data_IF_585021749762
#
_entry.id   IF_585021749762
#
_cell.length_a   1.000
_cell.length_b   1.000
_cell.length_c   1.000
_cell.angle_alpha   90.00
_cell.angle_beta   90.00
_cell.angle_gamma   90.00
#
_symmetry.space_group_name_H-M   'P 1'
#
loop_
_entity.id
_entity.type
_entity.pdbx_description
1 polymer ?
#
# COMPACT_ATOMS: atom_id res chain seq x y z
N UNK A 1 -12.38 5.01 18.96
CA UNK A 1 -13.64 5.92 20.23
C UNK A 1 -14.55 5.61 19.38
N UNK A 2 -15.78 5.18 20.41
CA UNK A 2 -17.31 4.89 20.48
C UNK A 2 -18.10 5.76 21.23
N UNK A 3 -19.45 5.83 20.87
CA UNK A 3 -20.31 6.54 21.43
C UNK A 3 -19.98 6.65 22.83
N UNK A 4 -20.25 7.61 23.70
CA UNK A 4 -20.38 8.09 24.97
C UNK A 4 -21.20 8.27 26.02
N UNK A 5 -22.62 7.87 25.16
CA UNK A 5 -24.04 7.65 25.75
C UNK A 5 -24.53 6.54 25.05
N UNK A 6 -25.52 6.00 25.45
CA UNK A 6 -26.32 4.85 24.88
C UNK A 6 -28.19 6.06 24.21
N UNK A 7 -29.05 5.93 23.79
CA UNK A 7 -30.26 6.04 23.29
C UNK A 7 -30.92 4.78 22.66
N UNK A 8 -32.51 5.09 22.87
CA UNK A 8 -33.32 4.04 22.60
C UNK A 8 -33.47 4.47 21.36
N UNK A 9 -33.11 3.33 20.06
CA UNK A 9 -33.05 3.63 18.54
C UNK A 9 -34.34 2.86 18.14
N UNK A 10 -35.46 3.29 17.25
CA UNK A 10 -36.01 2.38 16.51
C UNK A 10 -35.34 1.86 15.27
N UNK A 11 -36.22 0.52 15.30
CA UNK A 11 -35.68 -0.86 14.59
C UNK A 11 -37.06 -1.23 13.35
N UNK A 12 -36.48 -1.69 12.30
CA UNK A 12 -37.40 -1.68 11.39
C UNK A 12 -39.30 -2.45 11.82
N UNK A 13 -38.76 -3.48 12.49
CA UNK A 13 -39.81 -4.04 13.31
C UNK A 13 -41.15 -3.23 14.03
N UNK A 14 -40.64 -1.92 14.64
CA UNK A 14 -41.31 -0.98 15.91
C UNK A 14 -40.82 -1.66 17.17
N UNK A 15 -39.87 -2.41 17.19
CA UNK A 15 -39.74 -2.37 18.51
C UNK A 15 -38.21 -1.17 18.50
N UNK A 16 -37.57 -1.14 20.20
CA UNK A 16 -36.35 0.06 20.18
C UNK A 16 -35.17 -1.24 20.58
N UNK A 17 -34.04 -0.78 20.01
CA UNK A 17 -32.49 -1.47 21.01
C UNK A 17 -32.28 0.03 21.23
N UNK A 18 -31.61 -0.52 23.04
CA UNK A 18 -31.13 0.64 23.48
C UNK A 18 -29.59 -0.09 23.12
N UNK A 19 -28.87 1.24 22.58
CA UNK A 19 -27.81 0.89 21.81
C UNK A 19 -26.81 2.00 22.02
N UNK A 20 -25.16 2.30 21.90
CA UNK A 20 -24.18 3.44 21.89
C UNK A 20 -24.60 4.21 20.39
N UNK A 21 -25.28 5.36 20.38
CA UNK A 21 -25.25 6.08 19.23
C UNK A 21 -24.76 7.38 19.41
N UNK A 22 -24.98 8.32 20.35
CA UNK A 22 -24.55 9.31 21.15
C UNK A 22 -23.05 9.99 21.12
N UNK A 23 -22.85 10.58 20.47
CA UNK A 23 -21.12 11.39 20.84
C UNK A 23 -21.60 12.44 21.33
N UNK A 24 -21.01 12.77 22.20
CA UNK A 24 -21.28 14.12 22.89
C UNK A 24 -20.33 15.16 23.51
N UNK A 25 -18.86 14.48 23.99
CA UNK A 25 -17.54 14.76 24.10
C UNK A 25 -17.08 15.43 23.43
N UNK A 26 -17.40 16.22 22.09
CA UNK A 26 -16.80 16.77 21.44
C UNK A 26 -16.34 18.39 21.61
N UNK A 27 -15.74 18.48 22.79
CA UNK A 27 -15.54 20.24 23.56
C UNK A 27 -14.78 20.42 22.96
N UNK A 28 -14.40 22.12 22.67
CA UNK A 28 -13.48 23.05 21.44
C UNK A 28 -13.70 22.38 20.10
N UNK A 29 -14.53 21.58 19.60
CA UNK A 29 -14.48 21.37 18.50
C UNK A 29 -14.85 22.65 17.79
N UNK A 30 -16.21 23.33 18.87
CA UNK A 30 -16.75 24.48 17.83
C UNK A 30 -15.71 25.54 17.62
N UNK A 31 -14.64 25.45 18.31
CA UNK A 31 -13.58 26.64 17.90
C UNK A 31 -12.97 26.11 16.18
N UNK A 32 -13.19 25.05 15.91
CA UNK A 32 -12.61 24.87 14.36
C UNK A 32 -13.90 24.15 13.40
N UNK A 33 -15.06 24.19 13.79
CA UNK A 33 -15.93 23.34 12.95
C UNK A 33 -17.49 23.82 13.44
N UNK A 34 -17.84 24.27 13.06
CA UNK A 34 -19.57 24.71 13.45
C UNK A 34 -20.55 24.03 13.04
N UNK A 35 -20.45 22.25 12.23
CA UNK A 35 -21.25 22.56 11.44
C UNK A 35 -22.11 21.22 12.37
N UNK A 36 -21.85 20.50 13.52
CA UNK A 36 -22.47 19.73 14.43
C UNK A 36 -22.26 20.32 15.97
N UNK A 37 -23.43 20.16 16.65
CA UNK A 37 -23.51 20.67 17.83
C UNK A 37 -23.34 19.32 18.94
N UNK A 38 -22.84 19.98 20.17
CA UNK A 38 -22.28 18.74 21.19
C UNK A 38 -24.02 17.95 21.30
N UNK A 39 -24.27 16.32 20.78
CA UNK A 39 -25.18 15.84 20.69
C UNK A 39 -25.75 15.06 19.70
N UNK A 40 -25.98 16.12 18.01
CA UNK A 40 -26.05 16.43 16.93
C UNK A 40 -25.49 14.97 16.25
N UNK A 41 -24.39 14.46 16.86
CA UNK A 41 -24.03 13.11 16.51
C UNK A 41 -25.33 11.93 17.12
N UNK A 42 -25.80 11.47 16.37
CA UNK A 42 -26.83 10.51 17.40
C UNK A 42 -27.41 8.93 16.37
N UNK A 43 -28.12 8.73 16.46
CA UNK A 43 -28.73 7.46 15.67
C UNK A 43 -28.84 7.74 14.44
N UNK A 44 -29.48 8.90 14.15
CA UNK A 44 -29.92 9.26 12.88
C UNK A 44 -28.44 9.68 11.97
N UNK A 45 -27.48 9.78 12.42
CA UNK A 45 -26.26 9.76 11.44
C UNK A 45 -25.77 8.57 10.90
N UNK A 46 -26.41 7.58 11.81
CA UNK A 46 -25.70 5.72 11.18
C UNK A 46 -26.82 5.09 10.55
N UNK A 47 -26.63 4.28 9.98
CA UNK A 47 -27.42 3.38 9.17
C UNK A 47 -27.71 1.93 10.40
N UNK A 48 -26.96 1.66 11.25
CA UNK A 48 -26.95 0.91 12.48
C UNK A 48 -25.97 0.31 12.49
N UNK A 49 -26.25 -0.75 13.42
CA UNK A 49 -24.86 -0.59 14.81
C UNK A 49 -24.77 -2.80 14.96
N UNK A 50 -23.69 -3.26 15.90
CA UNK A 50 -23.83 -4.56 15.75
C UNK A 50 -23.98 -5.21 17.34
N UNK A 51 -23.84 -3.99 18.47
CA UNK A 51 -24.20 -4.02 19.82
C UNK A 51 -25.20 -3.46 20.78
N UNK A 52 -25.80 -4.41 21.77
CA UNK A 52 -26.44 -3.59 22.22
C UNK A 52 -25.90 -2.78 23.59
N UNK A 53 -26.73 -1.94 24.27
CA UNK A 53 -26.15 -1.04 25.51
C UNK A 53 -25.44 -1.87 26.71
N UNK A 54 -25.42 -3.14 26.74
CA UNK A 54 -24.22 -3.99 27.59
C UNK A 54 -22.94 -4.04 26.86
N UNK A 55 -22.93 -3.91 25.40
CA UNK A 55 -22.00 -4.35 24.60
C UNK A 55 -21.87 -6.10 24.31
N UNK A 56 -23.10 -6.91 24.35
CA UNK A 56 -23.15 -7.97 23.31
C UNK A 56 -23.46 -7.95 22.13
N UNK A 57 -22.63 -8.56 21.36
CA UNK A 57 -22.95 -8.54 20.00
C UNK A 57 -24.43 -9.35 19.48
N UNK A 58 -25.21 -8.56 18.95
CA UNK A 58 -25.65 -8.90 18.10
C UNK A 58 -26.29 -8.80 16.69
N UNK A 59 -24.77 -8.48 16.15
CA UNK A 59 -24.72 -8.52 14.40
C UNK A 59 -25.28 -7.62 13.91
N UNK A 60 -24.98 -7.56 12.68
CA UNK A 60 -25.30 -6.39 11.93
C UNK A 60 -26.77 -5.82 11.68
N UNK A 61 -27.18 -4.86 12.66
CA UNK A 61 -28.69 -4.25 12.83
C UNK A 61 -29.15 -2.91 12.12
N UNK A 62 -29.70 -2.94 11.49
CA UNK A 62 -30.55 -1.68 10.59
C UNK A 62 -31.51 -1.22 11.47
N UNK A 63 -30.87 0.12 11.15
CA UNK A 63 -32.48 1.15 12.19
C UNK A 63 -33.79 1.56 11.54
N UNK A 64 -34.21 1.60 12.22
CA UNK A 64 -35.74 1.82 11.45
C UNK A 64 -35.70 3.35 10.33
N UNK A 65 -36.03 3.26 9.08
CA UNK A 65 -36.32 4.28 7.93
C UNK A 65 -34.98 4.38 7.39
N UNK A 66 -33.77 3.53 7.58
CA UNK A 66 -32.53 3.43 6.91
C UNK A 66 -32.06 2.42 6.02
N UNK A 67 -31.24 2.74 5.28
CA UNK A 67 -30.83 1.32 4.11
C UNK A 67 -28.93 1.63 4.37
N UNK A 68 -28.52 0.66 4.27
CA UNK A 68 -27.25 0.70 3.70
C UNK A 68 -26.86 1.08 2.50
N UNK A 69 -25.83 1.26 2.78
CA UNK A 69 -25.47 2.67 1.52
C UNK A 69 -24.88 2.03 0.28
N UNK A 70 -24.66 2.55 -0.97
CA UNK A 70 -24.24 2.23 -2.30
C UNK A 70 -22.69 2.21 -1.99
N UNK A 71 -22.25 1.05 -1.42
CA UNK A 71 -21.03 0.70 -0.93
C UNK A 71 -20.31 -0.38 -2.44
N UNK A 72 -19.56 -0.63 -2.50
CA UNK A 72 -18.66 -1.31 -3.10
C UNK A 72 -18.98 -2.83 -3.01
N UNK A 73 -18.72 -3.33 -1.45
CA UNK A 73 -19.04 -4.41 -0.90
C UNK A 73 -20.16 -4.34 -0.25
N UNK A 74 -20.37 -5.15 1.51
CA UNK A 74 -21.13 -4.77 2.54
C UNK A 74 -20.47 -3.24 2.74
N UNK A 75 -21.94 -2.39 3.26
CA UNK A 75 -21.44 -1.27 3.68
C UNK A 75 -21.31 -1.32 4.91
N UNK A 76 -22.22 -1.85 6.07
CA UNK A 76 -21.83 -2.73 7.63
C UNK A 76 -20.34 -3.00 7.76
N UNK A 77 -19.36 -3.09 8.29
CA UNK A 77 -18.37 -3.43 8.74
C UNK A 77 -18.15 -4.23 10.32
N UNK A 78 -18.63 -2.58 11.17
CA UNK A 78 -18.20 -2.43 12.54
C UNK A 78 -18.21 -1.54 13.36
N UNK A 79 -19.23 -1.33 14.48
CA UNK A 79 -19.68 -0.06 14.95
C UNK A 79 -20.97 0.45 15.01
N UNK A 80 -20.83 1.64 14.64
CA UNK A 80 -21.55 2.43 14.35
C UNK A 80 -21.63 2.75 12.93
N UNK A 81 -22.36 2.28 12.07
CA UNK A 81 -21.80 2.55 10.58
C UNK A 81 -22.69 3.81 9.95
N UNK A 82 -21.61 4.61 9.48
CA UNK A 82 -22.01 5.83 9.14
C UNK A 82 -23.14 5.81 7.95
N UNK A 83 -23.79 6.74 8.03
CA UNK A 83 -25.35 6.94 7.05
C UNK A 83 -24.71 7.96 6.05
N UNK A 84 -24.05 7.83 5.07
CA UNK A 84 -23.97 8.59 3.73
C UNK A 84 -25.14 9.53 3.13
N UNK A 85 -26.32 8.73 2.98
CA UNK A 85 -27.52 9.30 2.52
C UNK A 85 -27.74 10.65 3.47
N UNK A 86 -27.58 10.98 4.60
CA UNK A 86 -28.07 11.92 5.54
C UNK A 86 -26.76 13.26 5.42
N UNK A 87 -27.29 14.46 4.68
CA UNK A 87 -26.35 15.42 3.82
C UNK A 87 -25.84 15.97 5.42
N UNK A 88 -26.56 15.96 6.15
CA UNK A 88 -25.59 17.23 7.17
C UNK A 88 -24.49 16.16 7.49
N UNK A 89 -24.55 14.50 7.22
CA UNK A 89 -22.68 14.06 7.90
C UNK A 89 -22.49 14.02 6.66
N UNK A 90 -22.65 13.98 5.59
CA UNK A 90 -21.86 14.24 4.37
C UNK A 90 -21.12 15.72 3.87
N UNK A 91 -21.72 16.63 4.69
CA UNK A 91 -21.48 17.73 4.68
C UNK A 91 -20.11 18.24 5.54
N UNK A 92 -20.41 17.80 6.81
CA UNK A 92 -19.51 17.29 7.95
C UNK A 92 -18.00 17.12 7.54
N UNK A 93 -18.40 15.75 6.77
CA UNK A 93 -17.36 14.74 6.38
C UNK A 93 -16.53 15.62 5.69
N UNK A 94 -17.28 16.37 4.57
CA UNK A 94 -16.28 17.22 3.57
C UNK A 94 -15.60 18.72 4.15
N UNK A 95 -16.19 19.14 5.14
CA UNK A 95 -15.64 20.27 6.12
C UNK A 95 -14.76 19.99 6.60
N UNK A 96 -14.95 18.51 7.07
CA UNK A 96 -13.72 17.94 7.96
C UNK A 96 -12.26 17.57 7.19
N UNK A 97 -12.36 17.10 6.22
CA UNK A 97 -11.42 16.69 4.88
C UNK A 97 -10.58 18.15 4.66
N UNK A 98 -11.67 19.19 4.10
CA UNK A 98 -11.15 20.55 3.99
C UNK A 98 -10.47 21.04 4.36
N UNK A 99 -10.80 20.91 6.05
CA UNK A 99 -9.82 21.78 7.58
C UNK A 99 -8.44 20.75 7.39
N UNK A 100 -8.17 19.48 7.38
CA UNK A 100 -7.44 18.87 7.31
C UNK A 100 -6.47 19.66 6.39
N UNK A 101 -7.01 19.52 5.40
CA UNK A 101 -6.00 20.26 3.72
C UNK A 101 -5.41 21.80 4.59
N UNK A 102 -6.46 22.56 4.32
CA UNK A 102 -6.31 24.09 4.74
C UNK A 102 -5.48 24.35 6.28
N UNK A 103 -5.90 23.91 7.23
CA UNK A 103 -5.41 23.95 8.47
C UNK A 103 -3.99 23.10 9.52
N UNK A 104 -4.28 22.28 9.16
CA UNK A 104 -3.01 20.84 9.04
C UNK A 104 -2.27 20.88 7.84
N UNK A 105 -2.58 21.39 7.02
CA UNK A 105 -1.29 21.23 5.96
C UNK A 105 -1.13 20.10 5.01
N UNK A 106 -1.69 19.06 5.75
CA UNK A 106 -1.91 17.57 4.67
C UNK A 106 -1.48 17.34 3.33
N UNK A 107 -0.90 16.82 2.94
CA UNK A 107 -0.52 16.58 1.54
C UNK A 107 -1.45 15.05 0.94
N UNK A 108 -2.37 14.75 1.80
CA UNK A 108 -2.67 13.63 1.23
C UNK A 108 -3.82 12.58 2.21
N UNK A 109 -4.09 11.85 1.55
CA UNK A 109 -5.18 10.79 1.94
C UNK A 109 -5.29 9.52 2.66
N UNK A 110 -5.00 8.69 3.57
CA UNK A 110 -5.20 6.96 2.92
C UNK A 110 -7.19 7.05 3.59
N UNK A 111 -7.87 6.53 2.74
CA UNK A 111 -9.05 6.42 3.05
C UNK A 111 -9.44 4.66 3.49
N UNK A 112 -9.44 4.45 4.84
CA UNK A 112 -9.65 3.45 5.56
C UNK A 112 -10.87 2.69 4.80
N UNK A 113 -11.21 1.56 4.76
CA UNK A 113 -12.17 0.37 4.21
C UNK A 113 -13.27 0.79 3.48
N UNK A 114 -12.46 1.44 2.28
CA UNK A 114 -12.89 2.21 1.42
C UNK A 114 -13.83 1.72 0.39
N UNK A 115 -14.14 0.39 0.51
CA UNK A 115 -15.13 -0.36 -0.36
C UNK A 115 -16.04 -0.93 0.14
N UNK A 116 -15.93 -0.27 1.66
CA UNK A 116 -17.57 -0.38 2.85
C UNK A 116 -17.88 0.81 2.94
N UNK A 117 -17.50 1.93 2.36
CA UNK A 117 -18.46 3.65 2.34
C UNK A 117 -18.91 3.89 0.89
N UNK A 118 -20.11 4.55 1.52
CA UNK A 118 -21.20 4.79 -0.04
C UNK A 118 -19.83 5.35 -1.13
N UNK A 119 -20.01 5.05 -2.27
CA UNK A 119 -19.19 4.96 -3.31
C UNK A 119 -19.16 6.72 -4.48
N UNK A 120 -21.01 7.18 -4.46
CA UNK A 120 -21.39 8.78 -4.33
C UNK A 120 -20.82 9.36 -3.51
N UNK A 121 -20.68 9.13 -2.14
CA UNK A 121 -20.11 10.09 -1.30
C UNK A 121 -18.59 10.18 -1.55
N UNK A 122 -17.79 9.34 -1.32
CA UNK A 122 -16.49 8.77 -1.59
C UNK A 122 -16.20 10.24 -2.66
N UNK A 123 -16.74 9.91 -4.27
CA UNK A 123 -17.04 10.63 -4.87
C UNK A 123 -16.69 12.09 -4.98
N UNK A 124 -17.78 12.97 -4.17
CA UNK A 124 -17.97 13.91 -3.79
C UNK A 124 -16.76 14.50 -2.84
N UNK A 125 -17.05 13.89 -2.05
CA UNK A 125 -15.70 13.94 -0.98
C UNK A 125 -14.48 14.43 -1.65
N UNK A 126 -13.68 13.46 -2.28
CA UNK A 126 -12.62 13.43 -2.76
C UNK A 126 -12.95 14.86 -4.64
N UNK A 127 -13.58 15.60 -4.42
CA UNK A 127 -13.84 16.13 -5.58
C UNK A 127 -14.05 17.71 -4.37
N UNK A 128 -14.47 17.52 -3.59
CA UNK A 128 -14.76 18.92 -2.84
C UNK A 128 -13.36 18.94 -1.69
N UNK A 129 -13.04 18.10 -1.41
CA UNK A 129 -11.54 18.32 -1.02
C UNK A 129 -10.69 18.66 -1.85
N UNK A 130 -10.33 18.02 -2.84
CA UNK A 130 -9.77 18.62 -3.65
C UNK A 130 -9.68 19.79 -3.88
N UNK A 131 -10.71 20.42 -4.71
CA UNK A 131 -11.11 21.65 -4.66
C UNK A 131 -10.86 23.24 -3.39
N UNK A 132 -10.66 22.16 -2.47
CA UNK A 132 -10.13 23.53 -1.57
C UNK A 132 -8.29 23.85 -1.15
N UNK A 133 -8.17 23.28 -2.51
CA UNK A 133 -6.26 23.59 -2.35
C UNK A 133 -6.03 23.33 -3.91
N UNK A 134 -4.42 24.56 -4.11
CA UNK A 134 -4.12 23.86 -5.38
C UNK A 134 -2.78 22.85 -5.45
N UNK A 135 -2.96 22.28 -4.27
CA UNK A 135 -1.97 21.14 -3.95
C UNK A 135 -2.59 20.04 -4.98
N UNK A 136 -1.90 19.08 -5.79
CA UNK A 136 -2.54 17.92 -5.97
C UNK A 136 -2.29 16.56 -4.95
N UNK A 137 -3.46 16.43 -4.62
CA UNK A 137 -3.47 15.66 -3.30
C UNK A 137 -3.18 13.99 -3.01
N UNK A 138 -2.53 13.53 -2.37
CA UNK A 138 -1.84 11.83 -2.92
C UNK A 138 -3.21 11.31 -2.31
N UNK A 139 -4.10 10.81 -2.76
CA UNK A 139 -4.97 9.93 -2.51
C UNK A 139 -4.62 8.23 -2.75
N UNK A 140 -4.38 7.38 -1.51
CA UNK A 140 -4.41 6.11 -1.39
C UNK A 140 -5.82 5.19 -0.53
N UNK A 141 -6.53 4.27 -1.28
CA UNK A 141 -7.50 3.78 -0.34
C UNK A 141 -7.20 2.12 0.05
N UNK A 142 -7.47 1.63 0.79
CA UNK A 142 -7.34 0.31 1.37
C UNK A 142 -8.62 -0.42 1.15
N UNK A 143 -8.72 -0.82 -0.75
CA UNK A 143 -9.89 -1.64 -0.99
C UNK A 143 -9.11 -3.32 -0.80
N UNK A 144 -9.62 -4.03 -0.05
CA UNK A 144 -8.51 -5.02 0.27
C UNK A 144 -9.78 -6.62 -0.79
N UNK A 145 -9.09 -6.71 -1.52
CA UNK A 145 -8.79 -8.08 -2.64
C UNK A 145 -8.16 -8.51 -3.20
N UNK A 146 -7.88 -9.78 -2.85
CA UNK A 146 -6.52 -10.67 -3.33
C UNK A 146 -6.54 -11.06 -5.20
N UNK A 147 -7.64 -10.66 -5.33
CA UNK A 147 -7.51 -10.31 -7.25
C UNK A 147 -7.58 -8.87 -7.67
N UNK A 148 -6.88 -9.00 -8.97
CA UNK A 148 -6.58 -7.49 -9.72
C UNK A 148 -7.80 -7.04 -10.53
N UNK A 149 -8.63 -7.77 -10.59
CA UNK A 149 -9.92 -7.93 -11.62
C UNK A 149 -10.79 -7.19 -10.53
N UNK A 150 -11.46 -7.39 -9.25
CA UNK A 150 -12.14 -6.48 -8.52
C UNK A 150 -11.40 -5.19 -8.03
N UNK A 151 -9.99 -5.20 -7.79
CA UNK A 151 -8.96 -3.95 -8.01
C UNK A 151 -9.82 -2.91 -8.78
N UNK A 152 -9.83 -3.12 -10.52
CA UNK A 152 -10.00 -2.23 -11.59
C UNK A 152 -11.62 -2.23 -11.36
N UNK A 153 -12.26 -2.91 -11.07
CA UNK A 153 -13.61 -3.22 -11.22
C UNK A 153 -14.00 -1.33 -10.20
N UNK A 154 -12.95 -1.71 -8.49
CA UNK A 154 -13.20 -0.50 -7.88
C UNK A 154 -13.10 0.70 -8.54
N UNK A 155 -11.62 0.56 -9.35
CA UNK A 155 -11.01 1.91 -9.89
C UNK A 155 -12.10 2.29 -10.76
N UNK A 156 -13.00 1.39 -11.51
CA UNK A 156 -13.32 1.74 -12.55
C UNK A 156 -15.03 2.75 -12.26
N UNK A 157 -15.15 2.95 -11.33
CA UNK A 157 -16.05 4.01 -10.55
C UNK A 157 -15.97 5.05 -10.07
N UNK A 158 -14.59 5.47 -10.06
CA UNK A 158 -13.95 6.48 -9.54
C UNK A 158 -13.60 7.56 -11.15
N UNK A 159 -13.55 7.01 -12.47
CA UNK A 159 -13.45 7.31 -13.85
C UNK A 159 -12.06 8.62 -13.49
N UNK A 160 -12.32 9.82 -13.26
CA UNK A 160 -10.91 10.82 -13.95
C UNK A 160 -9.77 10.86 -12.45
N UNK A 161 -10.87 10.83 -11.25
CA UNK A 161 -10.42 10.90 -10.04
C UNK A 161 -9.35 9.91 -9.57
N UNK A 162 -7.88 10.45 -9.50
CA UNK A 162 -6.66 9.71 -9.57
C UNK A 162 -6.60 8.91 -7.94
N UNK A 163 -7.30 8.28 -7.61
CA UNK A 163 -7.29 7.58 -6.01
C UNK A 163 -6.38 6.19 -6.72
N UNK A 164 -5.46 5.81 -5.83
CA UNK A 164 -4.58 4.83 -5.56
C UNK A 164 -4.90 3.62 -4.71
N UNK A 165 -4.61 2.23 -5.36
CA UNK A 165 -5.04 1.09 -4.46
C UNK A 165 -4.05 0.29 -3.62
N UNK A 166 -4.03 -0.12 -2.70
CA UNK A 166 -2.75 -1.04 -2.09
C UNK A 166 -3.09 -2.19 -3.02
N UNK A 167 -1.57 -2.37 -3.41
CA UNK A 167 -1.73 -3.73 -4.24
C UNK A 167 -1.60 -5.04 -3.24
N UNK A 168 -2.75 -5.37 -2.72
CA UNK A 168 -3.31 -6.57 -2.05
C UNK A 168 -2.86 -7.74 -3.05
N UNK A 169 -2.86 -8.14 -4.13
CA UNK A 169 -2.84 -9.31 -5.12
C UNK A 169 -1.04 -9.91 -5.50
N UNK A 170 -0.56 -8.19 -5.51
CA UNK A 170 1.21 -8.30 -4.84
C UNK A 170 1.49 -9.07 -3.94
N UNK A 171 0.97 -8.24 -2.85
CA UNK A 171 1.33 -9.07 -0.90
C UNK A 171 0.66 -10.18 -1.47
N UNK A 172 -0.13 -10.94 -2.00
CA UNK A 172 -0.30 -12.86 -2.09
C UNK A 172 0.82 -13.07 -2.65
N UNK A 173 1.60 -12.64 -3.51
CA UNK A 173 2.57 -13.11 -4.16
C UNK A 173 3.98 -13.32 -3.61
N UNK A 174 3.89 -12.36 -2.61
CA UNK A 174 5.01 -12.23 -1.33
C UNK A 174 4.94 -13.75 -0.30
N UNK A 175 3.40 -13.52 -0.20
CA UNK A 175 3.08 -14.80 0.92
C UNK A 175 3.33 -15.97 0.38
N UNK A 176 3.47 -16.34 -1.36
CA UNK A 176 4.15 -17.53 -2.13
C UNK A 176 5.46 -17.51 -1.93
N UNK A 177 5.97 -16.33 -2.00
CA UNK A 177 7.32 -16.46 -1.77
C UNK A 177 8.22 -16.75 -0.48
N UNK A 178 7.39 -16.26 0.89
CA UNK A 178 7.55 -16.90 2.10
C UNK A 178 7.82 -17.93 1.75
N UNK A 179 6.95 -18.50 1.52
CA UNK A 179 6.76 -20.14 1.29
C UNK A 179 7.91 -20.92 0.96
N UNK A 180 8.31 -20.22 0.07
CA UNK A 180 8.86 -21.12 -1.20
C UNK A 180 8.15 -21.45 -2.53
N UNK A 181 7.04 -21.35 -2.25
CA UNK A 181 5.70 -21.77 -3.50
C UNK A 181 5.74 -21.22 -4.81
N UNK A 182 6.30 -19.41 -4.53
CA UNK A 182 6.05 -18.98 -6.02
C UNK A 182 6.82 -19.07 -7.17
N UNK A 183 5.96 -19.67 -7.98
CA UNK A 183 6.68 -19.40 -9.39
C UNK A 183 7.54 -17.57 -9.66
N UNK A 184 8.86 -17.58 -9.59
CA UNK A 184 9.30 -16.39 -9.84
C UNK A 184 8.84 -15.78 -10.82
N UNK A 185 9.13 -16.84 -12.20
CA UNK A 185 8.40 -15.89 -13.60
C UNK A 185 7.33 -15.11 -13.61
N UNK A 186 6.80 -15.25 -12.86
CA UNK A 186 4.99 -14.93 -12.62
C UNK A 186 5.18 -13.09 -12.02
N UNK A 187 6.16 -13.07 -11.45
CA UNK A 187 6.35 -11.68 -10.93
C UNK A 187 6.40 -10.15 -12.01
N UNK A 188 6.83 -10.46 -13.04
CA UNK A 188 6.64 -9.50 -14.07
C UNK A 188 5.33 -9.35 -14.40
N UNK A 189 4.12 -9.96 -14.13
CA UNK A 189 3.35 -9.78 -14.70
C UNK A 189 2.23 -9.57 -13.37
N UNK A 190 2.27 -10.02 -11.72
CA UNK A 190 1.94 -9.84 -10.90
C UNK A 190 1.40 -8.74 -10.63
N UNK A 191 0.37 -8.43 -9.48
CA UNK A 191 -0.10 -7.43 -8.80
C UNK A 191 -0.54 -6.31 -9.51
N UNK A 192 -1.86 -5.10 -8.84
CA UNK A 192 -2.04 -4.14 -9.87
C UNK A 192 -0.78 -3.53 -10.51
N UNK A 193 0.06 -3.25 -9.89
CA UNK A 193 1.39 -2.81 -10.68
C UNK A 193 1.77 -2.97 -11.77
N UNK A 194 1.22 -3.91 -12.65
CA UNK A 194 1.48 -4.39 -13.54
C UNK A 194 0.23 -4.47 -14.49
N UNK A 195 -0.66 -3.89 -14.09
CA UNK A 195 -1.76 -3.82 -14.80
C UNK A 195 -2.75 -2.28 -15.15
N UNK A 196 -2.52 -1.35 -13.89
CA UNK A 196 -2.56 -0.41 -13.51
C UNK A 196 -1.54 0.56 -12.63
N UNK A 197 -0.49 0.99 -13.20
CA UNK A 197 0.56 0.54 -13.08
C UNK A 197 0.93 2.36 -12.13
N UNK A 198 0.15 3.44 -12.55
CA UNK A 198 0.11 4.68 -11.67
C UNK A 198 -1.55 4.53 -10.66
N UNK A 199 -1.95 3.54 -10.56
CA UNK A 199 -3.18 3.89 -9.61
C UNK A 199 -2.33 2.66 -8.25
N UNK A 200 -1.26 1.62 -8.25
CA UNK A 200 -0.77 0.88 -7.51
C UNK A 200 0.00 1.99 -6.34
N UNK A 201 -0.26 1.49 -5.03
CA UNK A 201 0.03 1.37 -3.95
C UNK A 201 0.74 -0.35 -3.79
N UNK A 202 2.68 0.03 -3.83
CA UNK A 202 2.92 -1.67 -3.54
C UNK A 202 3.25 -1.43 -2.01
N UNK A 203 3.27 -2.63 -1.67
CA UNK A 203 3.77 -2.82 -0.03
C UNK A 203 3.79 -4.41 0.36
N UNK A 204 4.58 -4.44 1.48
CA UNK A 204 5.00 -6.13 1.97
C UNK A 204 4.11 -6.06 3.05
N UNK A 205 4.06 -5.50 4.21
CA UNK A 205 3.14 -5.66 5.94
C UNK A 205 2.21 -4.27 5.68
N UNK A 206 1.49 -4.33 6.68
CA UNK A 206 0.84 -3.45 7.50
C UNK A 206 0.41 -3.71 8.73
N UNK A 207 -0.38 -2.57 9.51
CA UNK A 207 -0.82 -2.81 10.74
C UNK A 207 -1.51 -4.27 11.26
N UNK A 208 -2.55 -4.59 9.90
CA UNK A 208 -2.90 -5.72 9.68
C UNK A 208 -2.82 -6.78 10.01
N UNK A 209 -2.36 -7.30 8.86
CA UNK A 209 -0.83 -8.79 7.78
C UNK A 209 0.26 -8.43 8.93
N UNK A 210 0.64 -7.62 9.93
CA UNK A 210 1.87 -7.93 10.60
C UNK A 210 1.85 -7.41 12.27
N UNK A 211 0.82 -7.93 13.14
CA UNK A 211 0.48 -7.28 14.47
C UNK A 211 0.61 -8.78 15.72
N UNK A 212 0.57 -8.15 16.43
CA UNK A 212 0.38 -9.06 17.97
C UNK A 212 -0.78 -9.28 18.66
N UNK A 213 -1.16 -10.72 19.23
CA UNK A 213 -2.62 -10.77 19.55
C UNK A 213 -3.62 -11.27 18.46
N UNK A 214 -3.27 -11.15 17.71
CA UNK A 214 -4.28 -11.71 16.52
C UNK A 214 -3.64 -12.35 15.40
N UNK A 215 -4.54 -13.05 15.23
CA UNK A 215 -4.49 -13.92 13.41
C UNK A 215 -4.04 -13.28 12.19
N UNK A 216 -2.78 -12.79 12.16
CA UNK A 216 -2.16 -12.46 11.13
C UNK A 216 -1.40 -13.14 10.10
N UNK A 217 -0.67 -13.11 9.33
CA UNK A 217 0.06 -13.53 7.86
C UNK A 217 1.27 -12.65 7.70
N UNK A 218 2.00 -11.98 8.04
CA UNK A 218 3.21 -11.54 7.75
C UNK A 218 4.05 -12.37 6.75
N UNK A 219 4.81 -11.41 6.69
CA UNK A 219 5.75 -12.57 5.47
C UNK A 219 7.41 -12.17 6.18
N UNK A 220 6.89 -13.53 6.92
CA UNK A 220 8.49 -13.58 7.83
C UNK A 220 9.75 -14.44 7.32
N UNK A 221 9.63 -14.64 6.10
CA UNK A 221 10.43 -15.00 5.22
C UNK A 221 10.97 -14.48 3.59
N UNK A 222 12.08 -14.09 3.21
CA UNK A 222 11.97 -13.82 2.22
C UNK A 222 11.93 -12.05 1.79
N UNK A 223 11.65 -11.52 3.11
CA UNK A 223 11.00 -10.56 2.93
C UNK A 223 12.06 -9.20 2.82
N UNK A 224 13.22 -8.99 2.51
CA UNK A 224 14.39 -8.27 1.51
C UNK A 224 13.54 -8.72 0.01
N UNK A 225 13.51 -9.80 -0.42
CA UNK A 225 13.78 -10.07 -1.90
C UNK A 225 11.79 -9.04 -2.03
N UNK A 226 10.98 -9.45 -1.45
CA UNK A 226 9.79 -8.40 -1.87
C UNK A 226 10.42 -7.11 -1.86
N UNK A 227 10.74 -6.30 -0.56
CA UNK A 227 11.04 -5.15 -0.73
C UNK A 227 11.74 -4.84 -1.69
N UNK A 228 12.59 -5.38 -1.62
CA UNK A 228 13.99 -5.68 -3.21
C UNK A 228 13.33 -5.40 -4.67
N UNK A 229 11.75 -6.14 -4.99
CA UNK A 229 11.43 -5.83 -6.00
C UNK A 229 10.32 -4.55 -6.04
N UNK A 230 9.79 -4.19 -5.09
CA UNK A 230 9.13 -2.95 -5.24
C UNK A 230 9.23 -1.58 -4.91
N UNK A 231 10.91 -1.80 -4.16
CA UNK A 231 11.38 -0.31 -4.63
C UNK A 231 12.17 -0.39 -5.57
N UNK A 232 12.58 -1.17 -6.34
CA UNK A 232 13.75 -1.16 -7.89
C UNK A 232 12.69 -0.73 -8.92
N UNK A 233 11.36 -1.34 -8.82
CA UNK A 233 10.44 -1.50 -9.89
C UNK A 233 10.08 -0.14 -10.23
N UNK A 234 9.94 0.49 -11.75
CA UNK A 234 10.16 1.40 -12.45
C UNK A 234 8.04 1.93 -12.23
N UNK A 235 7.55 1.37 -12.00
CA UNK A 235 6.26 1.83 -11.68
C UNK A 235 5.97 1.36 -10.05
N UNK A 236 4.61 1.48 -9.71
CA UNK A 236 3.84 2.10 -8.49
C UNK A 236 4.83 2.90 -7.57
N UNK A 237 3.77 3.14 -6.22
CA UNK A 237 4.03 3.66 -5.26
C UNK A 237 4.34 2.74 -4.07
N UNK A 238 5.75 2.71 -3.95
CA UNK A 238 6.63 1.81 -2.25
C UNK A 238 6.16 2.16 -1.42
N UNK A 239 5.90 1.50 -0.32
CA UNK A 239 5.66 1.51 1.11
C UNK A 239 6.47 0.82 2.21
N UNK A 240 7.21 1.70 2.87
CA UNK A 240 7.87 0.82 4.03
C UNK A 240 7.22 0.63 4.96
N UNK A 241 7.17 -0.60 5.89
CA UNK A 241 6.38 -0.20 7.27
C UNK A 241 7.39 -0.34 8.33
N UNK A 242 6.60 0.70 9.06
CA UNK A 242 7.67 1.07 10.03
C UNK A 242 8.41 0.23 10.93
N UNK A 243 7.19 -0.67 11.30
CA UNK A 243 7.36 -2.56 11.91
C UNK A 243 9.07 -3.18 11.16
N UNK A 244 8.92 -3.29 10.32
CA UNK A 244 9.76 -3.74 9.31
C UNK A 244 10.89 -3.04 9.58
N UNK A 245 11.24 -1.90 9.59
CA UNK A 245 12.44 -0.99 9.48
C UNK A 245 13.09 -0.63 10.91
N UNK A 246 12.25 -0.65 11.77
CA UNK A 246 12.56 -0.54 13.18
C UNK A 246 13.03 -1.61 14.49
N UNK A 247 11.55 -2.41 14.24
CA UNK A 247 11.07 -3.27 15.21
C UNK A 247 11.03 -4.98 14.69
N UNK A 248 12.16 -5.01 13.77
CA UNK A 248 11.74 -6.64 13.39
C UNK A 248 13.48 -7.36 12.72
N UNK A 249 14.80 -5.96 12.76
CA UNK A 249 15.95 -6.23 12.83
C UNK A 249 16.72 -5.96 11.41
N UNK A 250 15.52 -5.75 10.09
CA UNK A 250 16.02 -5.35 9.12
C UNK A 250 16.55 -4.18 8.69
N UNK A 251 16.67 -3.42 9.65
CA UNK A 251 17.51 -1.74 9.26
C UNK A 251 18.59 -2.02 8.21
N UNK A 252 19.43 -2.53 8.34
CA UNK A 252 20.85 -2.09 7.96
C UNK A 252 20.63 -2.79 6.63
N UNK A 253 19.38 -4.08 5.86
CA UNK A 253 19.42 -4.29 4.98
C UNK A 253 18.16 -3.47 4.41
N UNK A 254 17.26 -3.00 4.53
CA UNK A 254 16.35 -2.20 4.24
C UNK A 254 16.87 -0.29 3.93
N UNK A 255 17.92 -0.16 4.48
CA UNK A 255 18.75 1.06 4.12
C UNK A 255 19.34 1.16 2.93
N UNK A 256 19.90 -0.35 2.75
CA UNK A 256 20.45 -0.63 1.29
C UNK A 256 19.44 -0.14 0.37
N UNK A 257 18.42 -1.23 0.61
CA UNK A 257 17.42 -1.17 -0.70
C UNK A 257 16.76 0.23 -0.86
N UNK A 258 16.67 0.80 -0.05
CA UNK A 258 16.04 2.18 -0.22
C UNK A 258 17.62 3.56 -0.66
N UNK A 259 18.35 2.95 -0.07
CA UNK A 259 19.64 3.67 -0.82
C UNK A 259 19.44 3.51 -2.30
N UNK A 260 19.53 2.15 -2.50
CA UNK A 260 19.46 1.54 -4.02
C UNK A 260 18.54 2.09 -5.24
N UNK A 261 17.09 2.57 -4.45
CA UNK A 261 16.14 2.97 -5.10
C UNK A 261 16.19 4.38 -5.04
N UNK A 262 16.53 4.96 -4.51
CA UNK A 262 17.27 6.67 -4.32
C UNK A 262 18.54 6.95 -5.52
N UNK A 263 19.34 6.23 -5.53
CA UNK A 263 20.89 6.37 -6.10
C UNK A 263 20.64 5.75 -7.67
N UNK A 264 19.82 4.68 -8.01
CA UNK A 264 20.08 3.67 -9.15
C UNK A 264 18.88 3.38 -9.61
N UNK A 265 17.85 3.21 -9.00
CA UNK A 265 16.25 2.61 -9.59
C UNK A 265 15.55 3.97 -10.37
N UNK A 266 16.36 4.25 -11.58
CA UNK A 266 15.98 5.25 -12.81
C UNK A 266 16.16 5.05 -13.93
N UNK A 267 15.05 5.75 -14.82
CA UNK A 267 15.20 5.22 -16.22
C UNK A 267 14.33 3.75 -16.40
N UNK A 268 14.05 3.38 -17.85
CA UNK A 268 12.86 2.34 -18.33
C UNK A 268 13.49 1.55 -17.50
N UNK A 269 11.91 0.28 -17.52
CA UNK A 269 12.47 -1.00 -16.65
C UNK A 269 12.12 -1.95 -17.86
N UNK A 270 12.95 -3.28 -17.69
CA UNK A 270 13.06 -4.06 -18.60
C UNK A 270 13.09 -5.77 -18.02
N UNK A 271 11.90 -6.55 -17.94
CA UNK A 271 12.16 -7.96 -17.53
C UNK A 271 13.19 -8.68 -17.86
N UNK A 272 13.81 -9.28 -16.91
CA UNK A 272 15.20 -10.46 -17.37
C UNK A 272 13.95 -11.79 -18.52
N UNK A 273 14.81 -11.57 -19.67
CA UNK A 273 14.65 -12.21 -20.71
C UNK A 273 14.60 -14.06 -20.27
N UNK A 274 15.81 -14.31 -19.20
CA UNK A 274 15.79 -15.55 -18.75
C UNK A 274 15.00 -15.94 -17.46
N UNK A 275 14.29 -15.46 -17.17
CA UNK A 275 13.50 -15.55 -15.70
C UNK A 275 12.63 -16.34 -15.73
N UNK A 276 12.67 -17.81 -14.59
CA UNK A 276 12.34 -19.18 -14.74
C UNK A 276 11.68 -19.07 -13.05
N UNK A 277 11.50 -20.49 -13.01
CA UNK A 277 10.52 -20.60 -11.70
C UNK A 277 11.39 -20.40 -10.42
N UNK A 278 12.44 -20.11 -10.15
CA UNK A 278 13.44 -19.98 -9.16
C UNK A 278 14.43 -18.64 -9.04
N UNK A 279 14.34 -17.88 -10.28
CA UNK A 279 15.02 -16.60 -10.24
C UNK A 279 14.38 -15.83 -11.17
N UNK A 280 13.81 -14.44 -10.74
CA UNK A 280 13.47 -13.27 -11.11
C UNK A 280 15.11 -12.05 -11.58
N UNK A 281 14.79 -11.73 -12.47
CA UNK A 281 15.98 -10.34 -12.95
C UNK A 281 14.70 -9.19 -13.28
N UNK A 282 15.08 -8.16 -13.37
CA UNK A 282 14.88 -6.80 -13.97
C UNK A 282 15.95 -6.11 -13.58
N UNK A 283 15.32 -4.87 -14.84
CA UNK A 283 16.54 -3.99 -15.12
C UNK A 283 16.12 -2.24 -15.20
N UNK A 284 16.97 -1.48 -14.30
CA UNK A 284 16.84 -0.15 -15.12
C UNK A 284 17.71 0.38 -15.51
N UNK A 285 17.52 0.70 -16.52
CA UNK A 285 18.62 1.40 -17.47
C UNK A 285 19.34 2.28 -17.52
N UNK A 286 18.69 3.38 -15.79
CA UNK A 286 19.59 4.31 -15.89
C UNK A 286 19.01 5.37 -16.91
N UNK A 287 19.22 6.67 -16.29
CA UNK A 287 19.25 7.97 -17.25
C UNK A 287 20.14 8.29 -17.96
N UNK A 288 19.88 8.67 -18.90
CA UNK A 288 21.09 9.13 -19.63
C UNK A 288 21.79 10.15 -19.20
N UNK A 289 20.88 11.33 -18.38
CA UNK A 289 21.71 12.54 -17.84
C UNK A 289 22.65 12.27 -16.49
N UNK A 290 22.42 11.18 -15.74
CA UNK A 290 22.58 10.83 -14.11
C UNK A 290 23.99 9.19 -14.55
N UNK A 291 24.91 10.05 -14.58
CA UNK A 291 26.34 8.90 -14.10
C UNK A 291 25.48 8.15 -13.29
N UNK A 292 26.05 6.98 -13.08
CA UNK A 292 26.30 5.37 -12.45
C UNK A 292 24.80 5.06 -12.09
N UNK A 293 23.63 6.19 -12.56
CA UNK A 293 21.98 5.65 -12.74
C UNK A 293 21.93 3.91 -13.03
N UNK A 294 20.65 3.29 -12.95
CA UNK A 294 20.80 2.29 -13.26
C UNK A 294 20.74 0.84 -12.61
N UNK A 295 20.29 -0.02 -12.36
CA UNK A 295 20.85 -1.26 -11.33
C UNK A 295 20.02 -2.78 -12.49
N UNK A 296 20.75 -3.70 -12.29
CA UNK A 296 20.13 -5.42 -12.37
C UNK A 296 19.61 -5.76 -10.95
N UNK A 297 18.76 -5.89 -10.45
CA UNK A 297 17.82 -6.95 -9.57
C UNK A 297 17.96 -8.03 -10.15
N UNK A 298 18.23 -9.30 -9.15
CA UNK A 298 17.97 -10.18 -8.98
C UNK A 298 17.42 -11.09 -7.95
N UNK A 299 16.67 -11.52 -7.84
CA UNK A 299 15.80 -12.78 -6.85
C UNK A 299 16.25 -14.11 -7.21
N UNK A 300 15.77 -14.13 -5.81
CA UNK A 300 15.95 -16.15 -6.07
C UNK A 300 14.71 -16.49 -4.86
N UNK A 301 14.25 -17.27 -5.08
CA UNK A 301 13.33 -18.17 -4.11
C UNK A 301 14.13 -19.53 -3.39
N UNK A 302 14.80 -20.14 -4.12
CA UNK A 302 15.32 -21.58 -3.71
C UNK A 302 16.05 -20.90 -2.25
N UNK A 303 16.98 -22.31 -1.55
CA UNK A 303 17.39 -22.41 -0.61
C UNK A 303 18.73 -23.81 -0.49
N UNK A 304 19.35 -23.55 -2.11
CA UNK A 304 20.34 -24.47 -2.21
C UNK A 304 21.48 -24.05 -1.49
N UNK A 305 21.34 -23.13 -1.15
CA UNK A 305 22.91 -22.32 -0.93
C UNK A 305 23.67 -21.83 -2.02
N UNK A 306 23.69 -22.37 -3.09
CA UNK A 306 24.48 -22.28 -4.38
C UNK A 306 24.30 -20.24 -4.66
N UNK A 307 25.65 -19.97 -5.89
CA UNK A 307 25.33 -19.07 -6.31
C UNK A 307 24.67 -19.43 -7.85
N UNK A 308 23.55 -18.72 -8.03
CA UNK A 308 23.15 -18.82 -9.27
C UNK A 308 23.11 -17.81 -10.32
N UNK A 309 23.94 -17.97 -11.65
CA UNK A 309 24.17 -17.07 -12.76
C UNK A 309 23.09 -16.75 -13.28
N UNK A 310 22.56 -15.85 -14.23
CA UNK A 310 22.02 -15.62 -15.34
C UNK A 310 22.75 -14.18 -15.86
N UNK A 311 22.63 -14.91 -17.21
CA UNK A 311 23.15 -13.34 -18.70
C UNK A 311 22.13 -12.93 -18.60
N UNK A 312 22.30 -11.66 -18.14
CA UNK A 312 21.06 -10.39 -18.39
C UNK A 312 21.70 -8.51 -19.15
N UNK A 313 20.54 -8.39 -20.01
CA UNK A 313 20.99 -6.88 -20.95
C UNK A 313 20.65 -6.53 -19.76
N UNK A 314 21.85 -5.36 -19.34
CA UNK A 314 21.72 -4.67 -18.42
C UNK A 314 21.59 -3.34 -19.11
N UNK A 315 21.63 -3.12 -20.39
CA UNK A 315 21.24 -2.19 -21.22
C UNK A 315 22.58 -1.26 -21.24
N UNK A 316 23.57 -1.25 -20.63
CA UNK A 316 24.74 -0.26 -20.55
C UNK A 316 25.86 -0.95 -20.89
N UNK A 317 26.38 -1.55 -22.12
CA UNK A 317 27.66 -1.60 -22.90
C UNK A 317 29.13 -1.21 -21.89
N UNK A 318 29.86 -2.63 -21.60
CA UNK A 318 31.37 -2.22 -21.49
C UNK A 318 31.27 -1.59 -20.06
N UNK A 319 30.06 -2.12 -19.04
CA UNK A 319 30.32 -1.28 -17.83
C UNK A 319 30.42 -2.11 -16.81
N UNK A 320 31.44 -2.22 -16.05
CA UNK A 320 31.66 -2.65 -14.67
C UNK A 320 30.71 -2.55 -13.62
N UNK A 321 29.91 -3.67 -12.78
CA UNK A 321 28.90 -3.72 -12.13
C UNK A 321 29.23 -4.38 -10.80
N UNK A 322 28.79 -4.12 -9.64
CA UNK A 322 29.21 -4.74 -8.28
C UNK A 322 27.90 -4.68 -7.92
N UNK A 323 27.63 -6.39 -6.61
CA UNK A 323 26.49 -5.91 -6.05
C UNK A 323 26.44 -5.03 -4.49
N UNK A 324 25.56 -4.06 -4.87
CA UNK A 324 25.50 -3.40 -3.61
C UNK A 324 25.14 -3.50 -2.44
N UNK A 325 24.43 -4.79 -2.81
CA UNK A 325 23.97 -5.44 -1.00
C UNK A 325 24.64 -6.02 -0.21
N UNK A 326 26.41 -6.26 -1.11
CA UNK A 326 27.41 -7.25 -0.21
C UNK A 326 27.34 -8.53 -0.15
N UNK A 327 26.30 -9.06 -0.70
CA UNK A 327 25.76 -10.37 -0.85
C UNK A 327 26.99 -11.60 -1.62
N UNK A 328 27.03 -10.50 -2.80
CA UNK A 328 28.28 -11.11 -3.56
C UNK A 328 29.40 -10.15 -3.87
N UNK A 329 30.57 -10.75 -3.46
CA UNK A 329 31.80 -10.07 -3.43
C UNK A 329 32.68 -10.07 -4.73
N UNK A 330 31.95 -10.26 -6.07
CA UNK A 330 32.86 -10.55 -7.90
C UNK A 330 31.92 -9.18 -8.25
N UNK A 331 32.84 -8.70 -9.31
CA UNK A 331 32.02 -8.05 -10.35
C UNK A 331 31.54 -8.62 -11.36
N UNK A 332 31.11 -7.92 -12.36
CA UNK A 332 30.06 -8.56 -13.56
C UNK A 332 30.52 -7.10 -14.59
N UNK A 333 31.23 -7.68 -15.85
CA UNK A 333 31.56 -7.29 -16.74
C UNK A 333 30.70 -6.88 -18.00
N UNK A 334 29.67 -6.15 -18.18
CA UNK A 334 28.79 -6.37 -19.31
C UNK A 334 29.46 -6.36 -20.83
N UNK A 335 29.29 -7.11 -22.03
CA UNK A 335 30.00 -7.31 -22.91
C UNK A 335 29.70 -6.16 -24.13
N UNK A 336 30.07 -5.73 -25.25
CA UNK A 336 29.53 -4.47 -26.31
C UNK A 336 28.10 -4.30 -26.44
N UNK A 337 27.44 -5.34 -25.92
CA UNK A 337 25.75 -5.62 -26.60
C UNK A 337 25.24 -4.80 -24.83
N UNK A 338 25.61 -5.06 -24.00
CA UNK A 338 25.18 -4.50 -22.57
C UNK A 338 25.03 -6.15 -21.85
N UNK A 339 25.22 -7.16 -22.25
CA UNK A 339 25.06 -8.47 -22.05
C UNK A 339 26.15 -8.80 -20.31
N UNK A 340 25.80 -9.10 -19.04
CA UNK A 340 27.01 -9.53 -18.13
C UNK A 340 25.98 -11.02 -17.93
N UNK A 341 26.98 -11.92 -16.98
CA UNK A 341 26.38 -12.81 -16.18
C UNK A 341 26.37 -12.24 -14.93
N UNK A 342 25.00 -11.71 -14.48
CA UNK A 342 24.56 -11.96 -12.73
C UNK A 342 24.73 -13.17 -12.17
N UNK A 343 24.78 -12.62 -11.07
CA UNK A 343 24.76 -13.39 -9.63
C UNK A 343 23.76 -12.99 -8.59
N UNK A 344 22.87 -14.00 -8.07
CA UNK A 344 22.49 -13.96 -6.73
C UNK A 344 22.65 -15.39 -6.09
N UNK A 345 22.50 -15.38 -4.63
CA UNK A 345 22.80 -16.91 -3.70
C UNK A 345 20.98 -16.97 -3.59
N UNK A 346 21.34 -18.23 -3.64
CA UNK A 346 19.92 -19.31 -3.60
C UNK A 346 19.44 -19.77 -2.37
N UNK A 347 19.30 -18.29 -1.41
CA UNK A 347 18.74 -18.74 0.53
C UNK A 347 17.95 -17.76 0.45
N UNK A 348 17.33 -17.62 1.57
CA UNK A 348 15.86 -16.91 2.02
C UNK A 348 16.52 -15.69 2.93
N UNK A 349 17.90 -15.59 2.95
CA UNK A 349 18.45 -14.81 3.93
C UNK A 349 19.06 -13.65 2.88
N UNK A 350 19.91 -13.94 1.83
CA UNK A 350 20.46 -13.36 0.91
C UNK A 350 20.14 -14.03 -0.64
N UNK A 351 18.77 -14.36 -0.90
CA UNK A 351 18.31 -14.00 -2.21
C UNK A 351 18.12 -13.04 -2.74
N UNK A 352 18.79 -11.43 -2.65
CA UNK A 352 18.48 -10.69 -3.58
C UNK A 352 20.10 -9.99 -3.80
N UNK A 353 20.30 -9.78 -4.69
CA UNK A 353 21.02 -8.79 -4.99
C UNK A 353 20.83 -7.42 -6.15
N UNK A 354 21.98 -6.40 -5.64
CA UNK A 354 21.31 -5.53 -6.47
C UNK A 354 22.42 -4.73 -7.16
N UNK A 355 23.12 -5.14 -8.42
CA UNK A 355 23.56 -4.52 -9.17
C UNK A 355 24.03 -3.44 -9.62
N UNK A 356 24.81 -2.37 -9.12
CA UNK A 356 24.68 -0.98 -9.71
C UNK A 356 26.52 -0.82 -10.50
N UNK A 357 26.15 0.18 -11.18
CA UNK A 357 27.62 0.47 -11.98
C UNK A 357 28.55 0.92 -10.94
N UNK A 358 29.90 0.63 -11.08
CA UNK A 358 30.84 0.81 -10.67
C UNK A 358 31.55 2.36 -10.70
N UNK A 359 31.16 3.08 -11.44
CA UNK A 359 31.60 4.38 -11.90
C UNK A 359 30.71 5.25 -10.58
N UNK A 360 29.49 4.66 -9.91
CA UNK A 360 29.12 5.26 -8.76
C UNK A 360 29.87 5.52 -7.26
N UNK A 361 30.89 4.82 -7.00
CA UNK A 361 31.75 4.17 -5.95
C UNK A 361 32.43 5.31 -5.98
N UNK A 362 32.58 6.25 -6.73
CA UNK A 362 33.83 7.51 -7.07
C UNK A 362 32.71 8.51 -6.11
N UNK A 363 31.78 8.90 -6.17
CA UNK A 363 30.96 10.00 -5.65
C UNK A 363 31.08 9.83 -4.46
N UNK A 364 30.45 8.83 -3.78
CA UNK A 364 29.79 8.97 -2.35
C UNK A 364 31.52 9.05 -1.38
N UNK A 365 32.39 8.40 -2.30
CA UNK A 365 33.94 8.90 -1.46
C UNK A 365 34.15 10.48 -1.13
N UNK A 366 33.65 11.07 -2.13
CA UNK A 366 33.81 12.86 -1.98
C UNK A 366 33.13 13.68 -1.42
N UNK A 367 31.91 12.41 -1.02
CA UNK A 367 30.96 13.69 0.15
C UNK A 367 30.66 12.65 1.68
N UNK A 368 31.92 12.36 1.97
CA UNK A 368 32.18 11.90 3.57
C UNK A 368 33.31 12.68 4.06
#
# INVERSE_FOLDING_TARGET
MGADRTEKVPLPGGETLETWTIFSGMKGRNKYYDQAAEGDWNWQCFDGIDVDARGNSIGPTLFAGKSWDQSFDQDYLLGCDVDYQNEKVVEEAIAWGKWLVQELGVDGFRLDAAKHIDTPFLKRWLDEVQASTDKELFIMAEVWYSNTMSLQFYLALFNEQKIKLFDFPLREQFGLLRDGRLNMNSLGSAGLVNKRTDHAVTFIDNHDTFRDGLASTPISKRKCQAYAYILTRAEGYPVVFWRDLYNNGLYDEMVKIIQARKDFAYGPGYEGELNDPKVYAYVRAGLVEVEGSGLVLMLSSGESQQTIEKRVNARKPNTVYYDFTGNIKQEVQTDHEGYGIFKVRDSAEQGWSIWVPAAHASYLNITK
#
